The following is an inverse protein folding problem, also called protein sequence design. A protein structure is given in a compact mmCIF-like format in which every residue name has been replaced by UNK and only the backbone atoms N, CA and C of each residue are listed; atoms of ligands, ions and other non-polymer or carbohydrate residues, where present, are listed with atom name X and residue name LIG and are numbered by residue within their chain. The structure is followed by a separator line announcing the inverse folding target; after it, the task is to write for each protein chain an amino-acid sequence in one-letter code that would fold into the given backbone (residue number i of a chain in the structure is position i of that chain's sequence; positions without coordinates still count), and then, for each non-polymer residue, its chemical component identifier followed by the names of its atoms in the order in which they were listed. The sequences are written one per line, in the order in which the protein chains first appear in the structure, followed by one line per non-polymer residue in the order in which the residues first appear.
data_IF_352644335786
#
_entry.id   IF_352644335786
#
_cell.length_a   1.000
_cell.length_b   1.000
_cell.length_c   1.000
_cell.angle_alpha   90.00
_cell.angle_beta   90.00
_cell.angle_gamma   90.00
#
_symmetry.space_group_name_H-M   'P 1'
#
loop_
_entity.id
_entity.type
_entity.pdbx_description
1 polymer ?
#
# COMPACT_ATOMS: atom_id res chain seq x y z
N UNK A 1 -3.54 -9.27 -10.95
CA UNK A 1 -3.72 -8.47 -10.49
C UNK A 1 -3.92 -8.21 -9.05
N UNK A 2 -3.30 -7.46 -8.26
CA UNK A 2 -4.34 -7.15 -6.66
C UNK A 2 -4.50 -6.48 -6.37
N UNK A 3 -5.73 -6.18 -5.47
CA UNK A 3 -6.56 -5.76 -4.87
C UNK A 3 -6.64 -3.73 -4.85
N UNK A 4 -5.11 -3.63 -4.25
CA UNK A 4 -4.51 -1.93 -4.36
C UNK A 4 -4.41 -1.80 -5.81
N UNK A 5 -3.64 -2.51 -6.58
CA UNK A 5 -3.58 -2.00 -7.88
C UNK A 5 -5.18 -1.46 -8.35
N UNK A 6 -6.23 -2.21 -8.42
CA UNK A 6 -7.38 -1.82 -8.57
C UNK A 6 -8.06 -0.36 -8.08
N UNK A 7 -7.65 -0.51 -6.69
CA UNK A 7 -8.25 0.63 -5.93
C UNK A 7 -7.26 2.04 -6.19
N UNK A 8 -6.33 1.67 -6.52
CA UNK A 8 -5.57 3.22 -7.15
C UNK A 8 -5.84 3.46 -8.37
N UNK A 9 -5.79 2.70 -8.86
CA UNK A 9 -5.87 2.61 -10.61
C UNK A 9 -7.34 3.36 -10.44
N UNK A 10 -8.42 3.15 -9.52
CA UNK A 10 -9.99 3.30 -9.66
C UNK A 10 -10.05 4.76 -9.23
N UNK A 11 -9.20 5.19 -7.99
CA UNK A 11 -9.43 6.30 -7.48
C UNK A 11 -8.13 7.26 -7.67
N UNK A 12 -6.74 6.76 -7.58
CA UNK A 12 -5.31 8.03 -8.04
C UNK A 12 -4.81 7.77 -9.18
N UNK A 13 -5.40 7.95 -10.25
CA UNK A 13 -5.04 7.68 -11.56
C UNK A 13 -3.27 8.35 -11.87
N UNK A 14 -3.29 9.55 -10.71
CA UNK A 14 -1.85 10.47 -11.49
C UNK A 14 -0.82 9.45 -11.16
N UNK A 15 -0.47 8.26 -10.01
CA UNK A 15 0.59 7.39 -10.03
C UNK A 15 0.08 6.31 -10.33
N UNK A 16 1.24 5.77 -11.53
CA UNK A 16 1.35 4.68 -12.10
C UNK A 16 1.74 3.89 -10.77
N UNK A 17 1.81 2.69 -10.34
CA UNK A 17 1.98 1.84 -9.22
C UNK A 17 2.87 1.22 -9.97
N UNK A 18 4.05 1.07 -9.24
CA UNK A 18 5.58 -0.24 -9.62
C UNK A 18 5.38 -0.99 -8.81
N UNK A 19 5.43 -1.00 -7.46
CA UNK A 19 5.82 -2.51 -6.66
C UNK A 19 4.55 -2.04 -5.60
N UNK A 20 4.04 -3.18 -4.99
CA UNK A 20 3.50 -3.47 -3.20
C UNK A 20 4.64 -4.60 -2.90
N UNK A 21 5.21 -3.78 -1.68
CA UNK A 21 5.55 -4.72 -0.73
C UNK A 21 4.70 -4.92 0.39
N UNK A 22 4.73 -6.29 1.12
CA UNK A 22 4.12 -6.48 2.04
C UNK A 22 5.05 -7.00 3.44
N UNK A 23 5.36 -6.52 4.15
CA UNK A 23 5.94 -6.81 5.28
C UNK A 23 5.77 -6.96 6.80
N UNK A 24 5.31 -8.42 6.90
CA UNK A 24 4.33 -8.92 8.25
C UNK A 24 5.37 -8.44 9.29
N UNK A 25 4.72 -7.89 10.68
CA UNK A 25 5.50 -7.68 12.06
C UNK A 25 4.83 -8.27 13.16
N UNK A 26 5.24 -8.72 14.07
CA UNK A 26 5.23 -9.38 15.29
C UNK A 26 4.20 -9.12 15.91
N UNK A 27 3.14 -9.35 16.38
CA UNK A 27 1.36 -8.70 17.15
C UNK A 27 0.48 -8.42 16.00
N UNK A 28 0.68 -9.34 14.28
CA UNK A 28 -0.46 -8.97 14.01
C UNK A 28 -0.54 -7.57 12.89
N UNK A 29 0.24 -6.65 12.90
CA UNK A 29 1.27 -5.74 12.44
C UNK A 29 1.21 -6.43 10.47
N UNK A 30 1.33 -5.13 10.15
CA UNK A 30 1.53 -5.07 8.53
C UNK A 30 2.43 -4.04 8.22
N UNK A 31 3.03 -3.77 7.69
CA UNK A 31 3.90 -2.54 7.05
C UNK A 31 3.61 -2.86 5.34
N UNK A 32 2.71 -1.85 4.72
CA UNK A 32 2.55 -1.93 3.23
C UNK A 32 3.18 -0.96 2.88
N UNK A 33 4.11 -1.02 1.58
CA UNK A 33 4.73 -0.16 1.09
C UNK A 33 4.54 -0.09 -0.60
N UNK A 34 4.30 1.08 -0.71
CA UNK A 34 3.70 0.99 -2.66
C UNK A 34 4.55 2.07 -2.88
N UNK A 35 5.21 1.85 -3.85
CA UNK A 35 5.48 2.46 -4.96
C UNK A 35 5.21 2.38 -6.47
N UNK A 36 5.92 4.01 -6.94
CA UNK A 36 5.00 4.46 -7.76
C UNK A 36 5.85 5.30 -8.36
N UNK A 37 5.26 6.16 -9.39
CA UNK A 37 5.39 7.01 -9.97
C UNK A 37 4.67 8.33 -10.53
N UNK A 38 4.66 9.36 -10.26
CA UNK A 38 4.17 10.81 -10.20
C UNK A 38 3.74 10.83 -12.32
N UNK A 39 2.91 10.32 -13.15
CA UNK A 39 2.97 10.50 -14.51
C UNK A 39 3.21 12.10 -14.77
N UNK A 40 2.72 13.00 -14.07
CA UNK A 40 2.58 14.52 -14.52
C UNK A 40 4.26 14.69 -14.73
N UNK A 41 5.29 14.73 -13.63
CA UNK A 41 6.25 14.99 -12.76
C UNK A 41 7.53 13.84 -13.18
N UNK A 42 6.92 12.52 -13.00
CA UNK A 42 7.83 11.60 -13.56
C UNK A 42 9.02 11.67 -12.66
N UNK A 43 8.05 11.74 -10.94
CA UNK A 43 8.74 12.04 -9.68
C UNK A 43 8.49 10.20 -9.13
N UNK A 44 9.18 9.68 -8.65
CA UNK A 44 9.17 8.23 -8.05
C UNK A 44 8.69 8.70 -6.90
N UNK A 45 7.45 8.31 -6.15
CA UNK A 45 6.73 8.33 -4.73
C UNK A 45 7.08 6.75 -4.25
N UNK A 46 7.11 7.21 -2.96
CA UNK A 46 6.78 6.20 -1.96
C UNK A 46 5.87 6.58 -0.90
N UNK A 47 4.85 5.55 -0.48
CA UNK A 47 3.94 5.62 0.29
C UNK A 47 4.10 4.50 1.23
N UNK A 48 4.41 4.74 2.68
CA UNK A 48 4.28 3.02 3.35
C UNK A 48 3.09 3.68 4.48
N UNK A 49 2.46 2.17 4.64
CA UNK A 49 1.07 2.03 5.83
C UNK A 49 1.38 1.33 6.13
N UNK A 50 1.25 1.72 7.45
CA UNK A 50 1.31 0.44 8.58
C UNK A 50 -0.19 -0.08 9.09
N UNK A 51 -0.41 -1.02 9.06
CA UNK A 51 -1.58 -1.39 9.59
C UNK A 51 -1.52 -2.33 10.67
N UNK A 52 -2.64 -2.15 12.07
CA UNK A 52 -2.69 -2.62 13.22
C UNK A 52 -3.41 -3.77 13.32
N UNK A 53 -2.65 -5.27 13.75
CA UNK A 53 -3.58 -6.14 13.20
C UNK A 53 -5.04 -5.78 14.83
N UNK A 54 -6.08 -5.84 14.60
CA UNK A 54 -6.92 -6.01 15.43
C UNK A 54 -6.94 -7.37 16.34
N UNK A 55 -6.49 -7.27 17.19
CA UNK A 55 -6.19 -8.61 18.13
C UNK A 55 -8.21 -8.97 18.54
N UNK A 56 -8.68 -9.57 17.79
CA UNK A 56 -10.23 -10.03 18.30
C UNK A 56 -10.11 -11.26 19.17
N UNK A 57 -9.23 -10.88 20.27
CA UNK A 57 -9.16 -11.70 21.43
C UNK A 57 -10.74 -11.64 22.34
N UNK A 58 -11.73 -12.33 22.15
CA UNK A 58 -13.06 -12.03 22.31
C UNK A 58 -13.17 -11.49 23.70
N UNK A 59 -14.67 -10.56 23.24
CA UNK A 59 -15.93 -10.17 24.29
C UNK A 59 -15.56 -8.63 24.73
#
# INVERSE_FOLDING_TARGET
MSAAVIALTRWEPRIALDAIDVVWKAGGRAGVTLSGTVMQTMQNVELTIHAEGVNHARR
#
